data_IF_999210974426
#
_entry.id   IF_999210974426
#
_cell.length_a   1.000
_cell.length_b   1.000
_cell.length_c   1.000
_cell.angle_alpha   90.00
_cell.angle_beta   90.00
_cell.angle_gamma   90.00
#
_symmetry.space_group_name_H-M   'P 1'
#
loop_
_entity.id
_entity.type
_entity.pdbx_description
1 polymer ?
#
# COMPACT_ATOMS: atom_id res chain seq x y z
N UNK A 1 3.51 -6.68 -22.89
CA UNK A 1 3.49 -5.43 -21.70
C UNK A 1 2.27 -5.80 -21.40
N UNK A 2 1.57 -6.67 -20.31
CA UNK A 2 0.38 -6.25 -19.18
C UNK A 2 0.22 -4.86 -18.63
N UNK A 3 -0.39 -3.96 -19.42
CA UNK A 3 -0.99 -2.73 -19.15
C UNK A 3 -2.00 -3.37 -17.91
N UNK A 4 -2.16 -2.14 -17.11
CA UNK A 4 -3.09 -1.79 -15.96
C UNK A 4 -4.17 -1.75 -16.41
N UNK A 5 -4.75 -2.93 -16.21
CA UNK A 5 -6.59 -3.02 -17.36
C UNK A 5 -7.16 -2.15 -16.48
N UNK A 6 -8.03 -1.42 -17.90
CA UNK A 6 -8.89 -0.12 -17.59
C UNK A 6 -8.48 1.30 -17.45
N UNK A 7 -7.85 1.66 -17.54
CA UNK A 7 -7.04 3.18 -18.30
C UNK A 7 -8.11 3.99 -18.99
N UNK A 8 -8.87 5.18 -18.46
CA UNK A 8 -9.82 5.97 -18.87
C UNK A 8 -8.75 7.20 -19.34
N UNK A 9 -8.86 7.88 -20.06
CA UNK A 9 -7.78 9.03 -20.45
C UNK A 9 -8.49 10.26 -19.76
N UNK A 10 -9.26 10.39 -18.79
CA UNK A 10 -9.75 11.16 -17.75
C UNK A 10 -8.76 11.79 -16.74
N UNK A 11 -8.81 13.00 -16.22
CA UNK A 11 -7.48 13.49 -15.51
C UNK A 11 -7.00 12.65 -14.18
N UNK A 12 -8.39 11.69 -13.79
CA UNK A 12 -8.31 11.20 -12.45
C UNK A 12 -7.19 10.13 -12.85
N UNK A 13 -7.66 9.17 -14.04
CA UNK A 13 -6.71 8.11 -14.11
C UNK A 13 -5.50 8.64 -14.48
N UNK A 14 -4.69 9.33 -15.10
CA UNK A 14 -3.94 10.17 -15.75
C UNK A 14 -3.13 10.73 -14.05
N UNK A 15 -3.52 11.12 -13.19
CA UNK A 15 -2.89 11.49 -11.84
C UNK A 15 -2.25 10.40 -11.00
N UNK A 16 -3.80 9.67 -10.64
CA UNK A 16 -3.89 9.05 -9.37
C UNK A 16 -4.13 7.51 -9.38
N UNK A 17 -3.95 7.14 -10.86
CA UNK A 17 -4.42 5.49 -11.11
C UNK A 17 -2.87 4.54 -11.05
N UNK A 18 -2.23 4.25 -9.87
CA UNK A 18 -1.32 2.86 -10.19
C UNK A 18 -1.56 2.07 -10.73
N UNK A 19 -0.62 0.96 -10.98
CA UNK A 19 -0.59 -0.42 -11.01
C UNK A 19 -0.24 -1.32 -9.78
N UNK A 20 -0.77 -2.07 -9.17
CA UNK A 20 -0.51 -3.51 -8.01
C UNK A 20 -0.65 -4.87 -8.65
N UNK A 21 0.07 -5.02 -8.41
CA UNK A 21 0.74 -6.59 -8.42
C UNK A 21 0.44 -7.61 -8.04
N UNK A 22 -0.78 -8.26 -7.80
CA UNK A 22 -0.54 -9.62 -7.23
C UNK A 22 0.00 -10.75 -7.36
N UNK A 23 0.71 -11.35 -6.73
CA UNK A 23 1.69 -12.43 -7.00
C UNK A 23 0.80 -14.06 -5.91
N UNK A 24 0.91 -14.93 -6.43
CA UNK A 24 0.00 -16.00 -5.66
C UNK A 24 0.75 -17.39 -5.94
N UNK A 25 1.70 -17.85 -5.28
CA UNK A 25 2.38 -18.78 -5.13
C UNK A 25 2.40 -19.79 -4.68
N UNK A 26 1.74 -21.06 -5.53
CA UNK A 26 1.93 -22.54 -4.92
C UNK A 26 2.64 -23.02 -3.71
N UNK A 27 2.03 -23.36 -2.81
CA UNK A 27 3.39 -23.80 -2.10
C UNK A 27 3.67 -25.39 -2.52
N UNK A 28 3.33 -25.67 -3.08
CA UNK A 28 3.36 -27.93 -3.90
C UNK A 28 4.25 -27.46 -5.22
N UNK A 29 3.67 -26.59 -6.43
CA UNK A 29 4.22 -26.85 -7.12
C UNK A 29 5.09 -25.71 -7.96
N UNK A 30 5.11 -24.56 -6.49
CA UNK A 30 5.87 -23.51 -6.97
C UNK A 30 5.28 -22.45 -8.48
N UNK A 31 4.20 -22.81 -8.88
CA UNK A 31 4.00 -21.93 -9.79
C UNK A 31 3.20 -20.92 -9.42
N UNK A 32 3.66 -19.52 -10.37
CA UNK A 32 2.71 -18.14 -9.54
C UNK A 32 1.87 -17.67 -10.78
N UNK A 33 0.37 -17.76 -9.84
CA UNK A 33 -0.32 -16.56 -10.55
C UNK A 33 -0.43 -15.36 -10.60
N UNK A 34 -0.15 -14.45 -11.25
CA UNK A 34 0.21 -12.76 -11.59
C UNK A 34 -1.52 -12.01 -11.68
N UNK A 35 -2.18 -11.71 -11.16
CA UNK A 35 -2.51 -10.11 -11.34
C UNK A 35 -2.29 -9.07 -10.99
N UNK A 36 -2.57 -8.20 -12.28
CA UNK A 36 -2.28 -6.59 -11.76
C UNK A 36 -3.86 -5.79 -11.88
N UNK A 37 -3.76 -5.37 -10.98
CA UNK A 37 -4.92 -4.45 -10.79
C UNK A 37 -4.55 -2.86 -10.35
N UNK A 38 -5.34 -2.01 -10.69
CA UNK A 38 -5.34 -0.15 -11.17
C UNK A 38 -5.88 0.02 -9.46
N UNK A 39 -5.17 0.67 -8.77
CA UNK A 39 -5.07 1.14 -7.35
C UNK A 39 -5.27 2.92 -7.82
N UNK A 40 -6.30 3.42 -6.69
CA UNK A 40 -6.18 4.86 -6.49
C UNK A 40 -5.38 5.20 -4.95
N UNK A 41 -5.33 4.52 -3.95
CA UNK A 41 -4.97 4.40 -2.93
C UNK A 41 -3.43 3.18 -2.21
N UNK A 42 -3.14 2.80 -1.30
CA UNK A 42 -2.56 2.51 -0.47
C UNK A 42 -2.95 2.40 0.71
N UNK A 43 -3.67 1.62 1.17
CA UNK A 43 -4.61 1.41 2.36
C UNK A 43 -3.50 0.14 3.06
N UNK A 44 -2.91 1.22 4.27
CA UNK A 44 -1.62 0.64 5.04
C UNK A 44 -2.49 0.34 6.35
N UNK A 45 -2.27 -1.23 7.01
CA UNK A 45 -2.57 -1.66 8.18
C UNK A 45 -1.27 -1.30 8.93
N UNK A 46 -1.40 -0.78 10.14
CA UNK A 46 -0.71 -0.20 11.28
C UNK A 46 -0.21 -1.02 11.73
N UNK A 47 -0.54 -2.45 12.11
CA UNK A 47 -0.12 -3.70 12.97
C UNK A 47 -0.30 -3.66 14.42
N UNK A 48 0.62 -4.32 15.07
CA UNK A 48 0.82 -4.33 16.32
C UNK A 48 1.98 -3.22 16.59
N UNK A 49 1.52 -1.88 17.21
CA UNK A 49 2.52 -0.99 17.66
C UNK A 49 3.66 -1.77 19.20
N UNK A 50 4.44 -2.02 18.61
CA UNK A 50 4.78 -2.21 20.01
C UNK A 50 5.60 -1.13 20.57
N UNK A 51 5.42 -1.11 22.13
CA UNK A 51 6.19 0.12 23.05
C UNK A 51 7.54 0.25 23.11
N UNK A 52 7.96 -0.26 22.22
CA UNK A 52 9.83 -0.10 22.01
C UNK A 52 10.03 0.96 20.92
N UNK A 53 9.82 0.82 19.71
CA UNK A 53 9.79 1.62 18.81
C UNK A 53 7.93 2.31 18.17
N UNK A 54 8.55 3.97 17.85
CA UNK A 54 7.64 4.40 17.03
C UNK A 54 7.90 3.97 15.18
N UNK A 55 6.49 3.24 15.12
CA UNK A 55 6.18 3.04 13.39
C UNK A 55 6.51 4.14 12.61
N UNK A 56 6.42 3.73 11.45
CA UNK A 56 6.82 4.38 10.16
C UNK A 56 5.73 4.19 9.07
N UNK A 57 6.03 5.08 8.25
CA UNK A 57 5.16 4.58 7.16
C UNK A 57 5.94 3.53 6.30
N UNK A 58 6.98 3.28 6.59
CA UNK A 58 8.16 2.49 5.67
C UNK A 58 7.49 0.98 6.44
N UNK A 59 7.42 1.32 7.75
CA UNK A 59 6.96 -0.55 8.23
C UNK A 59 5.89 -0.73 7.62
N UNK A 60 5.18 0.09 7.42
CA UNK A 60 3.69 -0.32 7.18
C UNK A 60 3.67 -0.70 5.63
N UNK A 61 4.67 -0.17 4.64
CA UNK A 61 4.72 -0.12 3.24
C UNK A 61 5.60 -1.71 3.17
N UNK A 62 6.51 -2.39 4.25
CA UNK A 62 7.02 -3.32 4.32
C UNK A 62 6.09 -4.81 4.36
N UNK A 63 5.22 -4.45 5.45
CA UNK A 63 4.04 -5.20 5.85
C UNK A 63 2.90 -5.55 5.15
N UNK A 64 2.68 -4.21 3.73
CA UNK A 64 1.98 -4.40 2.94
C UNK A 64 2.67 -5.23 1.69
N UNK A 65 3.64 -5.10 1.83
CA UNK A 65 4.50 -5.69 0.27
C UNK A 65 5.16 -7.80 0.91
N UNK A 66 4.71 -7.61 1.92
CA UNK A 66 5.18 -8.83 2.63
C UNK A 66 4.60 -10.11 2.19
N UNK A 67 5.51 -11.20 1.62
CA UNK A 67 4.34 -12.63 1.51
C UNK A 67 3.74 -12.91 2.56
N UNK A 68 2.60 -12.93 2.57
CA UNK A 68 1.65 -13.95 3.52
C UNK A 68 1.34 -14.97 3.18
N UNK A 69 1.26 -15.83 3.79
CA UNK A 69 0.98 -17.44 3.95
C UNK A 69 -0.62 -17.24 4.16
N UNK A 70 -1.40 -18.06 2.90
CA UNK A 70 -2.98 -17.32 3.18
C UNK A 70 -3.78 -18.75 3.55
N UNK A 71 -2.69 -19.84 4.16
CA UNK A 71 -3.50 -20.85 5.37
C UNK A 71 -4.19 -22.03 4.79
N UNK A 72 -4.45 -23.00 5.50
CA UNK A 72 -5.04 -23.77 5.16
C UNK A 72 -6.86 -23.62 4.75
N UNK A 73 -7.57 -23.24 5.46
CA UNK A 73 -8.79 -22.43 5.69
C UNK A 73 -9.02 -21.85 4.06
N UNK A 74 -8.13 -21.24 3.38
CA UNK A 74 -8.46 -20.44 2.39
C UNK A 74 -7.44 -21.24 1.05
N UNK A 75 -7.15 -22.38 1.13
CA UNK A 75 -6.36 -23.18 -0.64
C UNK A 75 -6.59 -22.26 -1.42
N UNK A 76 -6.09 -21.93 -2.16
CA UNK A 76 -6.77 -21.97 -3.69
C UNK A 76 -6.26 -22.87 -4.90
N UNK A 77 -7.10 -23.19 -5.70
CA UNK A 77 -7.35 -24.24 -7.49
C UNK A 77 -5.94 -23.59 -8.14
N UNK A 78 -5.11 -24.54 -8.01
CA UNK A 78 -3.88 -24.42 -8.35
C UNK A 78 -4.14 -25.00 -9.80
N UNK A 79 -4.01 -23.75 -10.85
CA UNK A 79 -3.81 -24.03 -12.20
C UNK A 79 -3.10 -25.44 -13.00
N UNK A 80 -2.06 -25.38 -12.18
CA UNK A 80 -0.66 -26.46 -12.66
C UNK A 80 -1.86 -27.87 -12.03
N UNK A 81 -1.43 -27.83 -10.88
CA UNK A 81 -1.73 -29.37 -10.12
C UNK A 81 -3.00 -29.44 -10.08
N UNK A 82 -3.99 -28.77 -10.39
CA UNK A 82 -5.68 -28.97 -10.73
C UNK A 82 -6.66 -29.50 -9.15
N UNK A 83 -5.45 -29.10 -8.15
CA UNK A 83 -6.06 -29.69 -6.65
C UNK A 83 -6.09 -28.22 -6.02
N UNK A 84 -6.59 -27.88 -4.81
CA UNK A 84 -6.59 -26.95 -3.97
C UNK A 84 -5.86 -26.96 -2.91
N UNK A 85 -4.59 -26.05 -3.12
CA UNK A 85 -3.06 -26.26 -2.23
C UNK A 85 -2.69 -24.76 -1.50
N UNK A 86 -2.09 -25.05 -0.39
CA UNK A 86 -1.33 -23.98 -0.03
C UNK A 86 -0.87 -23.09 -0.92
N UNK A 87 -0.61 -21.67 -0.54
CA UNK A 87 -0.21 -20.41 -1.34
C UNK A 87 0.31 -19.56 -0.25
N UNK A 88 1.47 -18.96 -1.16
CA UNK A 88 1.61 -17.43 -0.43
C UNK A 88 0.98 -16.46 -1.14
N UNK A 89 0.44 -15.19 -0.70
CA UNK A 89 0.03 -14.33 -2.03
C UNK A 89 1.22 -13.24 -0.88
N UNK A 90 1.58 -12.43 -1.87
CA UNK A 90 2.57 -11.02 -2.10
C UNK A 90 1.78 -10.18 -2.54
N UNK A 91 1.65 -8.42 -2.72
CA UNK A 91 1.40 -7.28 -3.27
C UNK A 91 3.24 -6.85 -3.74
N UNK A 92 3.03 -5.98 -4.63
CA UNK A 92 3.90 -5.28 -5.23
C UNK A 92 3.74 -4.18 -5.93
N UNK A 93 3.77 -3.13 -5.86
CA UNK A 93 3.58 -2.06 -6.55
C UNK A 93 4.87 -2.17 -8.31
N UNK A 94 3.28 -2.40 -8.98
CA UNK A 94 4.12 -2.33 -10.31
C UNK A 94 4.66 -1.13 -10.65
N UNK A 95 3.31 -0.13 -10.80
CA UNK A 95 3.69 1.47 -11.49
C UNK A 95 3.32 2.29 -10.28
N UNK A 96 3.87 3.06 -10.31
CA UNK A 96 3.68 4.09 -9.43
C UNK A 96 2.37 5.66 -9.79
N UNK A 97 1.36 5.57 -9.46
CA UNK A 97 0.58 7.39 -10.05
C UNK A 97 1.47 8.47 -10.03
N UNK A 98 1.44 9.91 -10.89
CA UNK A 98 1.96 11.11 -10.23
C UNK A 98 1.86 11.18 -8.81
N UNK A 99 0.23 10.95 -8.53
CA UNK A 99 0.10 11.18 -7.17
C UNK A 99 -0.14 10.29 -6.34
N UNK A 100 0.68 9.42 -5.64
CA UNK A 100 0.37 8.60 -4.75
C UNK A 100 -0.19 8.99 -3.25
N UNK A 101 -1.47 8.26 -3.33
CA UNK A 101 -2.13 8.68 -1.76
C UNK A 101 -2.26 6.98 -1.18
N UNK A 102 -1.59 7.80 0.23
CA UNK A 102 -1.63 6.47 1.81
C UNK A 102 -2.77 6.75 2.32
N UNK A 103 -3.59 5.44 2.98
CA UNK A 103 -4.52 5.16 3.57
C UNK A 103 -4.00 4.71 4.97
N UNK A 104 -3.94 5.64 6.19
CA UNK A 104 -3.66 4.82 7.40
C UNK A 104 -4.83 4.42 7.68
N UNK A 105 -4.81 2.62 7.79
CA UNK A 105 -5.77 2.05 8.48
C UNK A 105 -6.08 2.88 9.98
N UNK A 106 -6.70 3.46 10.51
CA UNK A 106 -6.69 3.69 12.12
C UNK A 106 -7.74 3.16 12.75
N UNK A 107 -8.48 2.58 12.00
CA UNK A 107 -9.76 1.69 12.78
C UNK A 107 -9.73 0.20 13.06
N UNK A 108 -9.80 0.06 14.02
CA UNK A 108 -9.71 -1.69 14.39
C UNK A 108 -11.16 -2.12 14.71
N UNK A 109 -12.10 -3.06 14.27
CA UNK A 109 -13.15 -3.29 14.82
C UNK A 109 -12.72 -4.78 15.68
N UNK A 110 -12.99 -4.61 17.22
CA UNK A 110 -13.09 -6.02 18.12
C UNK A 110 -13.96 -6.41 18.41
N UNK A 111 -14.04 -7.39 17.25
CA UNK A 111 -15.52 -8.91 17.56
C UNK A 111 -15.65 -9.27 19.21
N UNK A 112 -14.37 -9.20 20.18
CA UNK A 112 -14.80 -9.47 21.37
C UNK A 112 -15.44 -8.85 21.70
N UNK A 113 -15.07 -7.60 21.96
CA UNK A 113 -15.49 -6.46 22.46
C UNK A 113 -16.92 -5.48 22.06
N UNK A 114 -17.55 -5.91 20.76
CA UNK A 114 -18.28 -5.25 19.83
C UNK A 114 -17.93 -4.14 19.57
N UNK A 115 -16.98 -3.15 19.51
CA UNK A 115 -15.92 -1.67 19.92
C UNK A 115 -15.30 -1.43 18.92
N UNK A 116 -15.32 -0.48 17.97
CA UNK A 116 -14.56 0.31 17.07
C UNK A 116 -13.74 1.25 18.07
N UNK A 117 -12.35 0.49 17.45
CA UNK A 117 -11.26 1.16 18.41
C UNK A 117 -10.77 2.48 17.02
N UNK A 118 -10.43 3.50 17.56
CA UNK A 118 -9.38 4.79 16.94
C UNK A 118 -8.07 4.41 17.22
N UNK A 119 -7.08 4.00 16.39
CA UNK A 119 -5.38 3.88 16.78
C UNK A 119 -5.34 5.49 16.14
N UNK A 120 -4.85 6.37 17.47
CA UNK A 120 -4.19 7.56 17.56
C UNK A 120 -2.57 7.26 17.83
N UNK A 121 -2.20 6.24 17.90
CA UNK A 121 -0.60 6.00 17.27
C UNK A 121 0.16 6.86 15.92
N UNK A 122 1.46 8.06 16.61
CA UNK A 122 1.75 7.96 15.82
C UNK A 122 2.47 7.94 14.46
N UNK A 123 2.03 7.71 13.70
CA UNK A 123 2.60 7.58 12.52
C UNK A 123 4.20 8.15 11.86
N UNK A 124 5.53 7.82 11.99
CA UNK A 124 6.15 9.06 11.38
C UNK A 124 6.26 8.51 9.83
N UNK A 125 6.61 9.65 9.55
CA UNK A 125 6.87 9.60 7.74
C UNK A 125 7.97 10.56 7.12
N UNK A 126 8.36 9.80 6.08
CA UNK A 126 9.36 10.92 5.55
C UNK A 126 9.19 12.06 4.44
N UNK A 127 9.64 13.33 4.45
CA UNK A 127 9.48 14.18 3.29
C UNK A 127 9.73 13.56 1.86
N UNK A 128 10.54 12.39 1.96
CA UNK A 128 11.10 12.15 0.78
C UNK A 128 11.02 10.31 0.95
N UNK A 129 10.12 9.74 -0.13
CA UNK A 129 10.17 8.53 0.49
C UNK A 129 10.75 7.99 -1.05
N UNK A 130 11.81 6.58 -0.57
CA UNK A 130 12.49 6.22 -1.96
C UNK A 130 11.50 4.67 -1.99
N UNK A 131 10.42 4.59 -2.79
CA UNK A 131 9.46 4.07 -3.10
C UNK A 131 9.99 2.31 -3.56
N UNK A 132 11.17 2.64 -4.39
CA UNK A 132 12.02 1.22 -5.31
C UNK A 132 11.79 -0.70 -4.54
N UNK A 133 12.20 -0.61 -3.01
CA UNK A 133 11.87 -1.47 -2.26
C UNK A 133 10.95 -1.97 -2.45
N UNK A 134 9.66 -1.79 -2.60
CA UNK A 134 8.46 -1.80 -2.69
C UNK A 134 7.60 -2.15 -4.08
N UNK A 135 8.58 -1.71 -4.96
CA UNK A 135 8.01 -1.82 -6.60
C UNK A 135 8.37 -3.44 -6.95
N UNK A 136 7.39 -4.01 -8.29
CA UNK A 136 8.00 -4.94 -8.62
C UNK A 136 9.30 -5.25 -9.56
N UNK A 137 9.73 -6.09 -9.51
CA UNK A 137 11.30 -6.43 -10.15
C UNK A 137 11.66 -6.58 -11.12
N UNK A 138 10.26 -5.57 -12.49
CA UNK A 138 10.66 -6.52 -13.80
C UNK A 138 10.42 -4.74 -14.21
N UNK A 139 9.95 -3.93 -13.57
CA UNK A 139 10.03 -2.18 -14.09
C UNK A 139 11.49 -1.81 -13.57
N UNK A 140 12.57 -1.28 -13.96
CA UNK A 140 13.70 -0.40 -13.86
C UNK A 140 13.01 1.31 -14.21
N UNK A 141 13.43 2.19 -13.16
CA UNK A 141 12.71 3.37 -13.01
C UNK A 141 11.62 3.82 -12.93
N UNK A 142 11.64 4.13 -11.46
CA UNK A 142 10.26 5.31 -10.79
C UNK A 142 11.17 6.71 -10.99
N UNK A 143 10.83 8.09 -11.71
CA UNK A 143 11.38 9.01 -11.74
C UNK A 143 10.26 9.75 -10.07
N UNK A 144 10.95 9.71 -9.21
CA UNK A 144 9.95 11.19 -8.58
C UNK A 144 10.39 12.64 -8.94
N UNK A 145 9.54 13.12 -9.39
CA UNK A 145 8.98 14.83 -9.91
C UNK A 145 8.65 15.40 -8.65
N UNK A 146 9.30 16.07 -7.87
CA UNK A 146 9.45 17.66 -7.33
C UNK A 146 8.71 18.92 -7.63
N UNK A 147 7.61 18.90 -7.34
CA UNK A 147 6.42 20.16 -7.62
C UNK A 147 5.98 21.32 -6.36
N UNK A 148 7.02 21.91 -6.12
CA UNK A 148 6.91 23.49 -5.45
C UNK A 148 6.34 23.11 -3.90
N UNK A 149 7.78 23.07 -2.81
CA UNK A 149 7.82 22.77 -1.83
C UNK A 149 6.93 24.01 -1.01
N UNK A 150 5.23 24.09 -1.52
CA UNK A 150 4.42 24.62 -0.88
C UNK A 150 3.53 23.86 0.17
N UNK A 151 3.46 23.82 1.52
CA UNK A 151 2.51 22.88 2.19
C UNK A 151 1.10 23.86 2.92
N UNK A 152 0.13 23.43 2.48
CA UNK A 152 -0.85 23.74 3.12
C UNK A 152 -1.81 23.17 4.14
N UNK A 153 -2.23 23.40 5.21
CA UNK A 153 -3.04 22.98 6.25
C UNK A 153 -4.78 23.69 5.58
N UNK A 154 -5.36 22.29 5.64
CA UNK A 154 -6.76 22.80 5.29
C UNK A 154 -7.35 22.61 6.58
N UNK A 155 -8.17 23.21 7.47
CA UNK A 155 -8.97 23.65 8.67
C UNK A 155 -10.17 23.83 7.97
N UNK A 156 -11.30 22.70 7.44
CA UNK A 156 -12.22 22.85 6.90
C UNK A 156 -12.51 24.36 6.06
N UNK A 157 -12.47 25.34 6.63
CA UNK A 157 -12.72 26.77 5.88
C UNK A 157 -11.39 27.64 5.56
N UNK A 158 -10.79 27.22 6.85
CA UNK A 158 -8.75 27.70 6.45
C UNK A 158 -8.26 27.08 6.02
N UNK A 159 -7.32 27.60 4.90
CA UNK A 159 -6.44 27.40 4.15
C UNK A 159 -5.47 28.18 4.90
N UNK A 160 -4.15 27.47 5.25
CA UNK A 160 -2.80 28.15 5.76
C UNK A 160 -1.80 27.54 5.43
N UNK A 161 -0.40 28.24 5.25
CA UNK A 161 0.49 27.94 4.91
C UNK A 161 1.03 26.99 5.66
N UNK A 162 1.69 25.80 5.69
CA UNK A 162 2.11 24.76 6.79
C UNK A 162 3.71 25.02 6.41
N UNK A 163 4.84 24.88 7.31
CA UNK A 163 6.25 24.13 7.15
C UNK A 163 6.20 22.89 7.17
N UNK A 164 7.14 22.06 6.32
CA UNK A 164 7.39 21.13 6.45
C UNK A 164 7.89 20.16 7.79
N UNK A 165 8.24 21.01 8.82
CA UNK A 165 7.82 20.51 9.91
C UNK A 165 6.72 19.94 10.54
N UNK A 166 5.80 21.09 10.54
CA UNK A 166 4.25 21.19 11.15
C UNK A 166 3.47 20.09 9.99
N UNK A 167 3.62 19.64 9.03
CA UNK A 167 3.64 18.49 8.09
C UNK A 167 3.70 17.10 8.71
N UNK A 168 4.87 17.02 8.91
CA UNK A 168 5.94 15.82 9.53
C UNK A 168 5.12 15.50 11.19
N UNK A 169 5.13 16.49 11.92
CA UNK A 169 4.42 16.74 13.28
C UNK A 169 2.79 16.84 13.43
N UNK A 170 1.69 16.88 12.14
CA UNK A 170 0.24 16.90 12.21
C UNK A 170 -0.48 16.40 12.87
N UNK A 171 0.53 15.04 13.41
CA UNK A 171 -0.52 13.69 14.01
C UNK A 171 -0.44 13.34 15.60
#
# INVERSE_FOLDING_TARGET
ETKCSNQCTCIIDQIFTGCLQSDVVCQSCRGVSTTIDPFWDISLDLGVVNQTSTPSLLDCLERFTRPEHLGSSAKIKCSTCKTYEESTKQFSIRTLPIVASFHLKRFEHSTSLQVDKKISTYISFPAQLDMTPFMSKNHENAYVRHHKDVWVKCDDHILSIASLKQVLDSE
#
